data_IF_117203472772
#
_entry.id   IF_117203472772
#
_cell.length_a   1.000
_cell.length_b   1.000
_cell.length_c   1.000
_cell.angle_alpha   90.00
_cell.angle_beta   90.00
_cell.angle_gamma   90.00
#
_symmetry.space_group_name_H-M   'P 1'
#
loop_
_entity.id
_entity.type
_entity.pdbx_description
1 polymer ?
#
# COMPACT_ATOMS: atom_id res chain seq x y z
N UNK A 1 64.87 22.82 -7.99
CA UNK A 1 64.25 22.10 -9.18
C UNK A 1 63.46 21.19 -8.74
N UNK A 2 62.18 21.17 -9.91
CA UNK A 2 61.76 19.70 -9.65
C UNK A 2 61.31 18.92 -8.17
N UNK A 3 59.87 18.67 -8.18
CA UNK A 3 58.61 18.76 -8.86
C UNK A 3 57.68 17.93 -8.06
N UNK A 4 56.69 18.13 -8.33
CA UNK A 4 55.16 17.57 -7.52
C UNK A 4 55.32 15.91 -7.46
N UNK A 5 54.80 15.29 -6.24
CA UNK A 5 53.78 14.78 -6.16
C UNK A 5 53.74 13.95 -4.50
N UNK A 6 52.01 13.82 -3.93
CA UNK A 6 50.70 14.15 -4.67
C UNK A 6 49.89 14.28 -3.24
N UNK A 7 48.52 15.00 -3.88
CA UNK A 7 47.49 14.87 -3.09
C UNK A 7 46.86 14.40 -2.39
N UNK A 8 46.40 15.22 -1.48
CA UNK A 8 45.50 14.92 -0.67
C UNK A 8 43.82 14.04 -0.47
N UNK A 9 44.06 13.25 0.06
CA UNK A 9 42.77 11.95 0.15
C UNK A 9 41.35 13.34 0.75
N UNK A 10 41.13 13.75 -0.44
CA UNK A 10 39.59 14.45 -0.70
C UNK A 10 39.33 14.04 -2.01
N UNK A 11 38.97 12.73 -1.95
CA UNK A 11 38.20 12.39 -3.47
C UNK A 11 37.05 10.72 -3.08
N UNK A 12 37.67 10.16 -1.91
CA UNK A 12 37.00 9.00 -1.83
C UNK A 12 35.50 8.44 -1.00
N UNK A 13 35.00 9.77 -1.25
CA UNK A 13 33.97 10.32 -0.56
C UNK A 13 32.79 10.35 -1.88
N UNK A 14 32.96 10.85 -2.84
CA UNK A 14 32.38 10.93 -4.04
C UNK A 14 31.93 9.93 -4.93
N UNK A 15 33.11 8.60 -4.62
CA UNK A 15 32.93 7.50 -5.93
C UNK A 15 31.95 6.50 -5.45
N UNK A 16 31.48 6.81 -3.93
CA UNK A 16 30.00 5.54 -3.39
C UNK A 16 29.16 6.81 -3.95
N UNK A 17 29.01 5.84 -5.67
CA UNK A 17 27.78 6.32 -6.20
C UNK A 17 26.49 5.60 -5.29
N UNK A 18 25.44 5.77 -5.18
CA UNK A 18 24.22 5.66 -4.03
C UNK A 18 24.33 4.10 -4.06
N UNK A 19 24.79 3.94 -2.83
CA UNK A 19 24.84 1.86 -2.92
C UNK A 19 23.41 1.77 -2.43
N UNK A 20 22.81 1.14 -3.33
CA UNK A 20 21.72 0.80 -3.20
C UNK A 20 21.42 -0.54 -2.10
N UNK A 21 20.90 0.11 -0.69
CA UNK A 21 20.90 -0.43 -0.10
C UNK A 21 19.58 -1.49 0.55
N UNK A 22 20.34 -2.94 -0.37
CA UNK A 22 19.16 -3.91 -0.37
C UNK A 22 19.08 -4.66 1.18
N UNK A 23 17.69 -4.04 1.61
CA UNK A 23 17.16 -4.46 2.77
C UNK A 23 16.73 -5.82 2.21
N UNK A 24 16.85 -6.70 3.21
CA UNK A 24 16.33 -8.24 3.08
C UNK A 24 14.99 -8.43 3.79
N UNK A 25 13.92 -8.32 3.17
CA UNK A 25 12.65 -8.36 2.89
C UNK A 25 12.06 -9.61 3.67
N UNK A 26 11.97 -10.31 4.68
CA UNK A 26 11.44 -11.85 4.88
C UNK A 26 9.80 -12.11 4.21
N UNK A 27 10.14 -12.93 2.81
CA UNK A 27 9.38 -13.29 2.06
C UNK A 27 8.02 -14.00 2.74
N UNK A 28 8.19 -14.33 4.26
CA UNK A 28 6.88 -14.88 4.77
C UNK A 28 6.20 -13.78 5.64
N UNK A 29 6.61 -12.65 6.40
CA UNK A 29 5.64 -11.46 6.40
C UNK A 29 5.14 -10.82 5.41
N UNK A 30 5.70 -10.62 4.09
CA UNK A 30 5.46 -10.08 3.03
C UNK A 30 4.17 -11.02 2.44
N UNK A 31 4.00 -12.50 2.36
CA UNK A 31 3.24 -13.36 2.09
C UNK A 31 1.67 -13.22 2.90
N UNK A 32 2.13 -12.75 4.25
CA UNK A 32 0.62 -12.17 5.25
C UNK A 32 -0.07 -11.02 5.10
N UNK A 33 1.19 -9.81 4.51
CA UNK A 33 0.79 -8.54 4.66
C UNK A 33 0.26 -8.10 3.39
N UNK A 34 0.54 -9.18 2.17
CA UNK A 34 0.27 -8.54 0.86
C UNK A 34 -1.20 -9.01 0.40
N UNK A 35 -2.17 -10.00 1.02
CA UNK A 35 -3.60 -9.29 0.99
C UNK A 35 -3.99 -8.57 1.58
N UNK A 36 -3.72 -8.39 2.75
CA UNK A 36 -4.23 -6.58 3.53
C UNK A 36 -3.52 -5.81 2.98
N UNK A 37 -2.29 -5.66 2.13
CA UNK A 37 -2.01 -4.37 1.54
C UNK A 37 -2.72 -4.18 -0.08
N UNK A 38 -3.44 -4.86 -0.72
CA UNK A 38 -3.92 -5.34 -1.93
C UNK A 38 -5.41 -4.64 -1.70
N UNK A 39 -6.15 -5.37 -0.54
CA UNK A 39 -7.36 -5.16 -0.29
C UNK A 39 -7.78 -3.75 0.29
N UNK A 40 -6.88 -2.96 0.82
CA UNK A 40 -6.74 -1.91 1.21
C UNK A 40 -6.32 -0.59 0.08
N UNK A 41 -5.64 -1.17 -0.85
CA UNK A 41 -5.53 -0.33 -2.34
C UNK A 41 -7.01 -0.59 -3.05
N UNK A 42 -7.16 -1.92 -3.12
CA UNK A 42 -8.32 -1.87 -3.95
C UNK A 42 -9.72 -1.04 -3.11
N UNK A 43 -10.00 -0.41 -2.08
CA UNK A 43 -10.51 0.27 -0.94
C UNK A 43 -10.05 1.64 -1.44
N UNK A 44 -9.10 1.78 -1.84
CA UNK A 44 -8.75 3.75 -1.70
C UNK A 44 -8.86 3.79 -3.02
N UNK A 45 -8.70 2.48 -4.01
CA UNK A 45 -8.71 2.99 -5.83
C UNK A 45 -10.63 3.04 -5.48
N UNK A 46 -11.09 2.24 -5.01
CA UNK A 46 -12.69 2.65 -5.32
C UNK A 46 -13.18 4.07 -4.52
N UNK A 47 -12.84 4.29 -3.69
CA UNK A 47 -13.31 5.56 -3.10
C UNK A 47 -12.83 6.73 -3.95
N UNK A 48 -11.47 6.88 -4.37
CA UNK A 48 -10.62 7.96 -5.40
C UNK A 48 -11.90 7.66 -6.55
N UNK A 49 -11.82 6.68 -7.19
CA UNK A 49 -12.89 6.53 -8.29
C UNK A 49 -14.05 6.90 -8.08
N UNK A 50 -14.83 6.60 -7.21
CA UNK A 50 -16.25 7.41 -6.82
C UNK A 50 -16.23 8.70 -6.82
N UNK A 51 -15.46 9.54 -6.07
CA UNK A 51 -15.56 11.11 -5.82
C UNK A 51 -15.14 11.61 -7.02
N UNK A 52 -14.13 10.90 -8.09
CA UNK A 52 -14.02 11.44 -9.69
C UNK A 52 -15.34 11.44 -10.26
N UNK A 53 -16.22 10.04 -10.34
CA UNK A 53 -17.41 10.07 -10.74
C UNK A 53 -18.26 11.04 -10.14
N UNK A 54 -18.52 11.42 -9.09
CA UNK A 54 -19.38 12.65 -8.30
C UNK A 54 -19.07 13.67 -9.35
N UNK A 55 -17.99 14.10 -9.18
CA UNK A 55 -17.29 15.25 -9.83
C UNK A 55 -17.29 15.54 -10.88
N UNK A 56 -17.23 14.57 -12.10
CA UNK A 56 -17.38 14.40 -13.13
C UNK A 56 -18.96 14.70 -13.88
N UNK A 57 -19.83 14.24 -13.11
CA UNK A 57 -21.34 13.91 -13.29
C UNK A 57 -21.42 15.28 -12.70
N UNK A 58 -21.30 15.75 -11.52
CA UNK A 58 -21.77 17.45 -11.09
C UNK A 58 -21.50 18.05 -12.62
N UNK A 59 -20.64 18.81 -13.07
CA UNK A 59 -19.71 18.96 -14.00
C UNK A 59 -20.41 19.10 -14.86
N UNK A 60 -20.47 17.80 -15.66
CA UNK A 60 -21.44 17.59 -16.98
C UNK A 60 -23.09 17.58 -16.74
N UNK A 61 -23.84 17.64 -15.51
CA UNK A 61 -24.77 18.25 -15.41
C UNK A 61 -24.90 19.89 -15.19
N UNK A 62 -24.16 20.26 -14.50
CA UNK A 62 -24.13 21.78 -15.09
C UNK A 62 -23.83 22.38 -16.28
N UNK A 63 -22.75 21.62 -16.88
CA UNK A 63 -22.99 21.83 -18.49
C UNK A 63 -24.24 21.93 -19.67
N UNK A 64 -25.21 20.53 -19.14
CA UNK A 64 -25.89 20.16 -19.49
C UNK A 64 -27.08 21.45 -19.54
N UNK A 65 -27.35 21.56 -17.75
CA UNK A 65 -28.34 22.78 -17.60
C UNK A 65 -28.05 24.44 -18.13
N UNK A 66 -26.68 24.70 -18.17
CA UNK A 66 -26.32 25.80 -19.05
C UNK A 66 -26.46 25.85 -20.73
N UNK A 67 -26.50 24.52 -21.26
CA UNK A 67 -26.90 24.61 -23.22
C UNK A 67 -28.01 24.13 -23.29
N UNK A 68 -29.29 23.56 -21.89
CA UNK A 68 -30.17 23.53 -22.12
C UNK A 68 -30.87 22.20 -22.72
N UNK A 69 -29.84 21.41 -22.77
CA UNK A 69 -29.54 20.03 -22.95
C UNK A 69 -30.54 18.87 -21.97
N UNK A 70 -30.88 18.25 -22.10
CA UNK A 70 -31.05 16.82 -21.26
C UNK A 70 -30.16 15.92 -21.17
N UNK A 71 -29.42 15.80 -19.59
CA UNK A 71 -28.64 14.88 -19.16
C UNK A 71 -28.52 13.57 -18.54
N UNK A 72 -28.84 12.79 -19.23
CA UNK A 72 -28.93 11.03 -18.74
C UNK A 72 -27.49 10.67 -18.56
N UNK A 73 -27.33 10.45 -17.16
CA UNK A 73 -25.67 9.93 -16.44
C UNK A 73 -25.79 8.13 -17.03
N UNK A 74 -26.60 7.86 -17.37
CA UNK A 74 -26.34 6.16 -17.59
C UNK A 74 -26.14 6.43 -19.48
N UNK A 75 -26.24 7.13 -19.85
CA UNK A 75 -25.67 7.03 -21.62
C UNK A 75 -24.26 7.14 -21.36
N UNK A 76 -23.86 8.21 -20.54
CA UNK A 76 -22.52 8.91 -20.71
C UNK A 76 -21.52 7.55 -20.18
N UNK A 77 -21.97 6.71 -18.93
CA UNK A 77 -21.37 5.72 -18.31
C UNK A 77 -20.85 4.28 -19.74
N UNK A 78 -21.85 4.51 -20.66
CA UNK A 78 -21.67 3.29 -21.94
C UNK A 78 -21.14 3.15 -22.73
N UNK A 79 -20.57 4.69 -22.32
CA UNK A 79 -19.80 5.21 -23.72
C UNK A 79 -18.60 3.87 -23.71
N UNK A 80 -18.03 3.86 -25.34
CA UNK A 80 -17.21 2.53 -25.24
C UNK A 80 -15.97 3.02 -25.20
N UNK A 81 -14.96 2.08 -24.20
CA UNK A 81 -14.29 2.74 -23.34
C UNK A 81 -12.64 3.07 -24.40
N UNK A 82 -12.56 4.07 -24.37
CA UNK A 82 -10.51 4.01 -25.29
C UNK A 82 -9.79 2.85 -25.14
N UNK A 83 -9.65 2.48 -26.15
CA UNK A 83 -8.66 1.42 -26.64
C UNK A 83 -7.56 2.04 -27.03
N UNK A 84 -6.47 1.40 -26.11
CA UNK A 84 -5.01 1.62 -26.07
C UNK A 84 -4.25 1.71 -25.05
N UNK A 85 -2.81 2.20 -24.93
CA UNK A 85 -2.04 2.52 -23.46
C UNK A 85 -2.91 2.93 -22.19
N UNK A 86 -3.07 2.49 -21.46
CA UNK A 86 -3.82 2.93 -20.18
C UNK A 86 -4.87 2.45 -19.85
N UNK A 87 -5.91 1.36 -21.36
CA UNK A 87 -7.27 1.48 -21.19
C UNK A 87 -7.22 0.13 -20.00
N UNK A 88 -6.29 -0.72 -19.51
CA UNK A 88 -6.45 -1.03 -18.55
C UNK A 88 -6.83 -0.73 -17.20
N UNK A 89 -5.88 0.62 -16.94
CA UNK A 89 -6.29 1.36 -15.87
C UNK A 89 -8.01 1.72 -15.70
N UNK A 90 -8.26 2.79 -17.15
CA UNK A 90 -9.48 2.83 -17.23
C UNK A 90 -10.42 1.79 -16.73
N UNK A 91 -10.19 0.46 -17.16
CA UNK A 91 -10.97 -0.43 -16.89
C UNK A 91 -11.44 -0.39 -15.91
N UNK A 92 -10.41 -0.79 -15.25
CA UNK A 92 -10.24 -1.14 -13.37
C UNK A 92 -10.71 -0.13 -12.42
N UNK A 93 -10.86 1.21 -13.12
CA UNK A 93 -11.31 2.43 -12.54
C UNK A 93 -12.77 2.64 -12.60
N UNK A 94 -13.42 1.95 -13.56
CA UNK A 94 -14.84 1.77 -14.17
C UNK A 94 -15.42 0.92 -13.06
N UNK A 95 -14.63 -0.38 -13.44
CA UNK A 95 -15.15 -1.70 -12.39
C UNK A 95 -14.88 -0.80 -10.90
N UNK A 96 -13.83 -0.21 -10.59
CA UNK A 96 -14.02 0.24 -8.73
C UNK A 96 -14.96 1.08 -8.77
N UNK A 97 -15.55 1.92 -9.59
CA UNK A 97 -16.75 2.93 -9.62
C UNK A 97 -17.90 2.03 -9.52
N UNK A 98 -18.22 1.26 -10.42
CA UNK A 98 -19.08 0.36 -9.90
C UNK A 98 -19.72 -0.65 -8.83
N UNK A 99 -18.60 -0.60 -7.80
CA UNK A 99 -18.99 -1.25 -6.57
C UNK A 99 -19.68 -1.04 -5.86
N UNK A 100 -21.03 -1.48 -5.26
CA UNK A 100 -21.77 -0.90 -4.46
C UNK A 100 -21.64 -0.44 -3.10
N UNK A 101 -22.31 -0.21 -2.22
CA UNK A 101 -22.29 0.40 -0.86
C UNK A 101 -22.44 -0.32 -0.48
N UNK A 102 -23.10 -1.56 -0.43
CA UNK A 102 -23.09 -3.25 0.28
C UNK A 102 -21.44 -3.90 -0.11
N UNK A 103 -21.36 -3.89 -0.97
CA UNK A 103 -19.89 -4.60 -1.39
C UNK A 103 -18.56 -4.00 -0.53
N UNK A 104 -18.69 -2.67 -1.01
CA UNK A 104 -17.74 -1.38 0.43
C UNK A 104 -17.48 -1.92 1.39
N UNK A 105 -18.87 -2.17 1.84
CA UNK A 105 -18.85 -2.19 3.38
C UNK A 105 -18.15 -3.67 3.85
N UNK A 106 -18.77 -4.65 3.25
CA UNK A 106 -18.59 -6.21 3.10
C UNK A 106 -16.72 -6.36 2.92
N UNK A 107 -16.09 -5.38 2.09
CA UNK A 107 -14.38 -5.26 1.92
C UNK A 107 -14.00 -4.28 3.20
N UNK A 108 -14.11 -3.56 3.80
CA UNK A 108 -14.01 -3.01 4.56
C UNK A 108 -14.30 -3.92 6.16
N UNK A 109 -15.46 -4.47 6.51
CA UNK A 109 -15.29 -5.68 7.60
C UNK A 109 -13.92 -6.78 7.29
N UNK A 110 -14.00 -7.17 6.22
CA UNK A 110 -13.18 -8.37 5.65
C UNK A 110 -11.96 -7.46 6.03
N UNK A 111 -11.47 -6.56 5.81
CA UNK A 111 -9.74 -5.77 5.89
C UNK A 111 -9.84 -5.43 7.44
N UNK A 112 -11.10 -5.17 8.50
CA UNK A 112 -11.23 -4.69 9.74
C UNK A 112 -11.16 -6.34 10.32
N UNK A 113 -11.59 -7.32 10.03
CA UNK A 113 -11.29 -8.70 10.64
C UNK A 113 -9.43 -9.16 10.00
N UNK A 114 -9.10 -9.07 8.86
CA UNK A 114 -7.79 -9.35 8.48
C UNK A 114 -6.91 -8.40 9.61
N UNK A 115 -6.98 -7.28 9.69
CA UNK A 115 -6.49 -6.16 11.05
C UNK A 115 -6.24 -6.82 11.78
N UNK A 116 -7.63 -7.11 12.47
CA UNK A 116 -7.29 -7.65 14.15
C UNK A 116 -6.29 -8.95 14.59
N UNK A 117 -5.79 -9.88 12.95
CA UNK A 117 -5.53 -10.68 13.53
C UNK A 117 -3.69 -10.52 13.29
N UNK A 118 -3.19 -10.61 14.84
CA UNK A 118 -1.67 -10.19 14.61
C UNK A 118 -0.80 -11.00 13.44
N UNK A 119 0.25 -10.45 13.09
CA UNK A 119 1.21 -10.87 11.79
C UNK A 119 2.16 -11.43 13.18
N UNK A 120 2.23 -12.71 13.30
CA UNK A 120 2.89 -13.24 14.72
C UNK A 120 4.60 -13.74 13.91
N UNK A 121 5.25 -12.52 13.48
CA UNK A 121 6.62 -13.19 12.77
C UNK A 121 7.55 -13.90 13.62
N UNK A 122 7.80 -15.18 12.76
CA UNK A 122 8.22 -15.93 14.01
C UNK A 122 7.95 -17.07 15.06
N UNK A 123 6.84 -17.52 15.11
CA UNK A 123 6.44 -18.27 16.01
C UNK A 123 5.71 -19.68 15.22
N UNK A 124 5.63 -20.78 15.05
CA UNK A 124 5.41 -22.10 14.93
C UNK A 124 4.42 -22.29 16.15
N UNK A 125 2.88 -22.24 15.91
CA UNK A 125 2.06 -23.19 17.42
C UNK A 125 2.71 -24.41 17.57
N UNK A 126 3.57 -25.04 17.36
CA UNK A 126 3.59 -26.36 17.28
C UNK A 126 5.15 -26.32 18.20
N UNK A 127 5.65 -24.71 18.41
CA UNK A 127 7.34 -24.88 18.77
C UNK A 127 7.26 -23.09 19.91
N UNK A 128 6.51 -23.16 20.99
CA UNK A 128 6.54 -22.47 21.49
C UNK A 128 8.17 -21.48 22.21
N UNK A 129 9.25 -22.68 22.48
CA UNK A 129 10.30 -22.05 22.80
C UNK A 129 11.42 -22.03 21.59
N UNK A 130 11.51 -22.34 20.81
CA UNK A 130 12.73 -22.81 19.42
C UNK A 130 12.32 -21.66 18.23
N UNK A 131 11.94 -20.34 18.29
CA UNK A 131 12.05 -19.12 17.57
C UNK A 131 12.55 -18.11 18.48
N UNK A 132 13.75 -16.97 17.87
CA UNK A 132 14.04 -15.84 18.54
C UNK A 132 13.27 -14.97 18.73
N UNK A 133 12.12 -15.06 19.59
CA UNK A 133 11.39 -14.37 19.58
C UNK A 133 11.45 -14.17 21.47
N UNK A 134 11.82 -12.91 22.18
CA UNK A 134 11.68 -12.79 23.43
C UNK A 134 10.37 -12.52 24.00
N UNK A 135 10.09 -14.01 24.25
CA UNK A 135 8.80 -14.22 25.07
C UNK A 135 8.22 -13.29 25.97
N UNK A 136 9.26 -12.97 26.75
CA UNK A 136 8.76 -11.82 28.10
C UNK A 136 8.87 -10.59 27.49
N UNK A 137 9.26 -10.36 26.27
CA UNK A 137 8.82 -8.72 25.71
C UNK A 137 7.33 -8.49 25.19
N UNK A 138 7.22 -9.87 24.82
CA UNK A 138 5.89 -10.07 24.11
C UNK A 138 4.86 -9.78 25.10
N UNK A 139 5.17 -10.48 26.22
CA UNK A 139 3.88 -10.53 27.58
C UNK A 139 4.18 -9.08 27.96
N UNK A 140 5.07 -8.30 28.08
CA UNK A 140 5.12 -7.26 28.78
C UNK A 140 4.37 -5.79 28.11
N UNK A 141 4.59 -6.11 26.76
CA UNK A 141 3.69 -5.44 25.70
C UNK A 141 2.03 -5.68 25.94
N UNK A 142 1.77 -7.07 26.15
CA UNK A 142 0.27 -7.30 26.30
C UNK A 142 0.07 -6.49 27.88
N UNK A 143 0.56 -6.76 29.10
CA UNK A 143 0.55 -6.20 29.86
C UNK A 143 0.71 -4.57 30.16
N UNK A 144 1.58 -3.86 29.64
CA UNK A 144 1.67 -2.55 29.44
C UNK A 144 0.60 -2.08 28.13
N UNK A 145 -0.53 -2.40 27.77
CA UNK A 145 -1.50 -2.15 27.11
C UNK A 145 -0.90 -1.62 25.74
N UNK A 146 0.51 -1.68 25.33
CA UNK A 146 0.88 -1.43 24.13
C UNK A 146 0.64 -2.32 22.61
N UNK A 147 -0.30 -2.04 21.97
CA UNK A 147 -0.33 -2.97 20.88
C UNK A 147 0.26 -2.73 19.76
N UNK A 148 1.34 -3.30 19.14
CA UNK A 148 1.39 -3.43 17.63
C UNK A 148 3.23 -3.15 17.16
N UNK A 149 3.68 -3.32 18.30
CA UNK A 149 5.44 -2.72 17.96
C UNK A 149 6.51 -4.12 17.66
N UNK A 150 6.15 -4.91 18.39
CA UNK A 150 6.61 -6.16 17.95
C UNK A 150 6.86 -6.86 16.88
N UNK A 151 8.00 -6.51 15.81
CA UNK A 151 7.74 -7.35 14.47
C UNK A 151 9.13 -8.71 14.77
N UNK A 152 9.41 -8.80 15.95
CA UNK A 152 10.27 -9.73 15.87
C UNK A 152 11.31 -8.97 15.85
N UNK A 153 12.98 -9.51 16.42
CA UNK A 153 14.36 -9.39 16.39
C UNK A 153 14.82 -8.58 14.94
N UNK A 154 15.26 -8.02 14.16
CA UNK A 154 15.87 -8.08 13.34
C UNK A 154 17.37 -7.75 13.88
N UNK A 155 18.43 -9.00 12.83
CA UNK A 155 19.65 -9.22 13.59
C UNK A 155 20.83 -8.28 13.38
N UNK A 156 20.05 -7.59 12.27
CA UNK A 156 20.89 -6.50 11.70
C UNK A 156 20.38 -5.12 11.95
N UNK A 157 19.96 -4.72 12.70
CA UNK A 157 19.79 -3.16 13.57
C UNK A 157 19.88 -2.79 14.70
N UNK A 158 21.08 -4.15 15.64
CA UNK A 158 21.60 -4.00 16.62
C UNK A 158 23.17 -3.94 16.78
N UNK A 159 23.95 -3.46 15.73
CA UNK A 159 25.09 -3.39 15.55
C UNK A 159 25.38 -1.63 14.94
#
# INVERSE_FOLDING_TARGET
>A
SSAAAGAEPANDAAKNGYFIRSLDIDRRVVSRLKPRANLSKKLADTTIAKEKKHSEDDFLRQAAEDLGVDYDSEEFENAPGKRGRGAGRIKKEREARGLTKAETGALRAQLKDMLSSRVNVGVSERYLTSSGLDIDSLLQQQEAGVHGEFLGTVADLMD
#
